data_IF_072943593895
#
_entry.id   IF_072943593895
#
_cell.length_a   1.000
_cell.length_b   1.000
_cell.length_c   1.000
_cell.angle_alpha   90.00
_cell.angle_beta   90.00
_cell.angle_gamma   90.00
#
_symmetry.space_group_name_H-M   'P 1'
#
loop_
_entity.id
_entity.type
_entity.pdbx_description
1 polymer ?
#
# COMPACT_ATOMS: atom_id res chain seq x y z
N UNK A 1 9.05 29.41 3.17
CA UNK A 1 7.47 29.24 4.09
C UNK A 1 7.86 28.80 5.67
N UNK A 2 6.98 29.00 6.23
CA UNK A 2 6.57 28.85 7.74
C UNK A 2 6.08 26.98 7.74
N UNK A 3 7.30 25.84 8.22
CA UNK A 3 6.64 25.26 7.78
C UNK A 3 5.28 24.68 8.54
N UNK A 4 4.63 24.14 7.48
CA UNK A 4 3.48 23.26 7.90
C UNK A 4 3.77 22.55 8.91
N UNK A 5 4.17 23.01 10.02
CA UNK A 5 3.88 21.77 11.48
C UNK A 5 2.79 21.44 11.71
N UNK A 6 2.68 20.24 11.24
CA UNK A 6 1.14 19.33 11.59
C UNK A 6 0.70 20.23 12.78
N UNK A 7 -0.69 20.30 13.18
CA UNK A 7 -1.37 20.89 13.72
C UNK A 7 -0.88 19.50 15.45
N UNK A 8 -0.59 20.32 16.01
CA UNK A 8 0.20 20.20 17.39
C UNK A 8 -1.06 19.30 18.02
N UNK A 9 -1.84 18.39 18.34
CA UNK A 9 -2.87 17.90 18.93
C UNK A 9 -2.70 18.77 20.62
N UNK A 10 -3.71 19.34 21.08
CA UNK A 10 -3.83 20.28 22.97
C UNK A 10 -4.78 18.72 22.97
N UNK A 11 -4.25 17.71 23.70
CA UNK A 11 -4.81 16.65 24.51
C UNK A 11 -5.58 17.84 25.12
N UNK A 12 -7.30 17.71 25.31
CA UNK A 12 -8.10 18.66 26.01
C UNK A 12 -8.89 17.76 27.02
N UNK A 13 -8.81 16.29 26.71
CA UNK A 13 -9.37 15.53 27.73
C UNK A 13 -8.72 13.80 27.66
N UNK A 14 -8.78 13.16 28.10
CA UNK A 14 -8.58 11.63 28.26
C UNK A 14 -9.42 10.83 26.71
N UNK A 15 -8.22 10.48 26.03
CA UNK A 15 -9.12 9.07 25.07
C UNK A 15 -9.32 7.99 24.91
N UNK A 16 -10.16 7.71 25.30
CA UNK A 16 -10.64 6.25 25.74
C UNK A 16 -10.19 4.94 24.44
N UNK A 17 -10.02 5.17 23.10
CA UNK A 17 -9.59 4.35 21.98
C UNK A 17 -8.28 5.25 21.16
N UNK A 18 -7.38 5.00 21.26
CA UNK A 18 -6.23 5.61 20.22
C UNK A 18 -5.85 4.25 19.31
N UNK A 19 -6.50 5.27 18.00
CA UNK A 19 -5.74 4.02 16.82
C UNK A 19 -4.54 4.25 16.26
N UNK A 20 -3.80 3.48 15.96
CA UNK A 20 -2.31 3.54 15.32
C UNK A 20 -2.42 3.14 13.72
N UNK A 21 -2.17 4.25 13.21
CA UNK A 21 -2.09 3.88 11.49
C UNK A 21 -0.91 4.06 10.98
N UNK A 22 -0.61 2.68 10.53
CA UNK A 22 1.20 2.76 10.08
C UNK A 22 1.51 3.41 8.85
N UNK A 23 2.60 3.10 8.09
CA UNK A 23 3.25 4.04 6.38
C UNK A 23 2.38 3.39 5.69
N UNK A 24 2.40 1.70 5.59
CA UNK A 24 1.31 1.00 4.44
C UNK A 24 -0.11 0.94 4.81
N UNK A 25 -0.48 1.41 5.40
CA UNK A 25 -2.29 1.80 5.77
C UNK A 25 -2.77 3.39 5.13
N UNK A 26 -2.45 3.77 3.95
CA UNK A 26 -2.59 5.23 3.81
C UNK A 26 -3.58 5.49 3.03
N UNK A 27 -4.97 4.49 3.57
CA UNK A 27 -6.39 4.09 2.77
C UNK A 27 -7.41 5.46 3.10
N UNK A 28 -8.00 5.90 2.10
CA UNK A 28 -9.06 6.94 2.26
C UNK A 28 -10.89 6.59 2.84
N UNK A 29 -10.64 4.88 2.73
CA UNK A 29 -11.97 4.12 3.60
C UNK A 29 -11.01 3.74 4.48
N UNK A 30 -10.28 4.08 5.36
CA UNK A 30 -9.66 3.22 6.69
C UNK A 30 -10.15 3.35 7.39
N UNK A 31 -10.44 2.19 8.65
CA UNK A 31 -11.68 2.35 9.51
C UNK A 31 -11.41 3.36 10.52
N UNK A 32 -10.28 3.94 11.09
CA UNK A 32 -10.32 5.69 11.40
C UNK A 32 -11.55 6.31 10.79
N UNK A 33 -12.28 6.64 9.43
CA UNK A 33 -13.00 7.62 8.73
C UNK A 33 -14.36 7.23 9.50
N UNK A 34 -14.64 5.77 9.72
CA UNK A 34 -16.04 5.16 9.81
C UNK A 34 -16.57 5.12 11.25
N UNK A 35 -15.10 4.84 11.83
CA UNK A 35 -15.30 4.28 13.61
C UNK A 35 -15.45 5.21 14.62
N UNK A 36 -14.13 6.34 14.80
CA UNK A 36 -13.81 7.14 15.63
C UNK A 36 -14.01 7.85 15.64
N UNK A 37 -14.59 8.45 16.89
CA UNK A 37 -15.14 9.40 17.79
C UNK A 37 -14.35 10.36 18.41
N UNK A 38 -14.50 11.68 17.19
CA UNK A 38 -13.50 12.68 17.50
C UNK A 38 -13.52 13.57 18.97
N UNK A 39 -14.48 12.96 19.71
CA UNK A 39 -14.70 13.99 21.06
C UNK A 39 -13.69 12.64 22.52
N UNK A 40 -13.78 11.49 21.74
CA UNK A 40 -13.29 10.22 22.69
C UNK A 40 -12.20 9.42 22.29
N UNK A 41 -11.89 9.81 20.69
CA UNK A 41 -10.92 8.65 20.05
C UNK A 41 -9.89 9.63 19.62
N UNK A 42 -8.53 8.66 19.64
CA UNK A 42 -7.07 10.16 19.66
C UNK A 42 -6.59 8.71 18.05
N UNK A 43 -6.33 9.18 16.79
CA UNK A 43 -5.35 8.92 16.07
C UNK A 43 -4.12 9.10 16.00
N UNK A 44 -3.14 7.78 15.79
CA UNK A 44 -1.59 8.15 15.87
C UNK A 44 -1.10 7.61 14.97
N UNK A 45 0.05 8.40 14.31
CA UNK A 45 0.91 8.39 12.90
C UNK A 45 2.36 8.49 13.55
N UNK A 46 3.48 7.89 12.79
CA UNK A 46 4.41 8.12 13.55
C UNK A 46 5.77 7.89 12.85
N UNK A 47 6.61 8.45 12.30
CA UNK A 47 7.83 8.25 11.25
C UNK A 47 9.06 8.12 12.63
N UNK A 48 8.90 7.10 12.21
CA UNK A 48 10.41 5.89 13.03
C UNK A 48 11.86 5.41 12.30
N UNK A 49 12.77 5.84 12.97
CA UNK A 49 13.93 5.43 12.23
C UNK A 49 14.15 3.82 12.37
N UNK A 50 13.74 2.61 12.90
CA UNK A 50 13.45 1.68 13.44
C UNK A 50 13.28 0.90 12.01
N UNK A 51 12.17 1.78 11.58
CA UNK A 51 11.99 1.03 9.97
C UNK A 51 12.65 0.99 8.62
N UNK A 52 13.70 2.05 8.91
CA UNK A 52 14.50 2.20 7.54
C UNK A 52 15.91 1.52 7.79
N UNK A 53 15.96 0.95 9.77
CA UNK A 53 16.98 0.64 9.95
C UNK A 53 17.32 -0.32 9.94
N UNK A 54 16.29 -1.52 10.87
CA UNK A 54 16.05 -2.69 11.28
C UNK A 54 17.00 -3.68 9.63
N UNK A 55 16.68 -2.98 8.70
CA UNK A 55 17.13 -3.89 7.39
C UNK A 55 16.95 -2.38 6.61
N UNK A 56 18.62 -2.71 5.65
CA UNK A 56 18.81 -1.17 5.06
C UNK A 56 17.62 -0.91 4.21
N UNK A 57 16.99 0.53 3.86
CA UNK A 57 16.29 0.21 3.30
C UNK A 57 16.74 1.32 2.22
N UNK A 58 16.16 1.00 0.91
CA UNK A 58 16.91 2.33 0.06
C UNK A 58 16.03 3.45 0.38
N UNK A 59 16.77 4.61 0.03
CA UNK A 59 16.07 6.15 0.12
C UNK A 59 15.04 6.58 -0.71
N UNK A 60 14.66 5.81 -1.85
CA UNK A 60 13.70 6.52 -2.26
C UNK A 60 12.69 5.51 -1.54
N UNK A 61 12.19 4.13 -1.17
CA UNK A 61 11.35 3.18 -0.71
C UNK A 61 10.80 4.26 0.88
N UNK A 62 12.24 4.89 1.87
CA UNK A 62 12.00 5.63 2.82
C UNK A 62 11.21 7.16 2.93
N UNK A 63 11.76 7.89 1.53
CA UNK A 63 11.06 9.25 1.21
C UNK A 63 9.74 8.86 0.65
N UNK A 64 9.37 7.73 0.18
CA UNK A 64 8.34 7.54 -0.37
C UNK A 64 6.98 7.12 0.42
N UNK A 65 7.54 6.06 1.61
CA UNK A 65 6.83 6.52 2.67
C UNK A 65 6.16 7.30 3.69
N UNK A 66 7.89 8.03 3.72
CA UNK A 66 7.71 9.48 4.93
C UNK A 66 6.25 10.44 4.32
N UNK A 67 7.13 10.87 2.71
CA UNK A 67 5.94 11.80 2.07
C UNK A 67 4.62 11.30 1.55
N UNK A 68 4.49 9.85 1.43
CA UNK A 68 3.05 9.84 1.46
C UNK A 68 2.37 9.84 3.00
N UNK A 69 2.78 9.20 4.43
CA UNK A 69 2.58 9.22 5.15
C UNK A 69 1.92 11.00 5.80
N UNK A 70 2.78 11.96 5.11
CA UNK A 70 3.10 12.88 5.70
C UNK A 70 1.51 14.02 4.78
N UNK A 71 1.23 13.48 3.43
CA UNK A 71 0.30 13.90 2.37
C UNK A 71 -1.07 13.25 3.34
N UNK A 72 -0.86 12.22 3.70
CA UNK A 72 -2.05 11.30 4.70
C UNK A 72 -3.09 11.69 5.67
N UNK A 73 -1.72 12.47 6.58
CA UNK A 73 -1.91 13.18 7.52
C UNK A 73 -2.73 14.56 7.15
N UNK A 74 -2.08 15.30 6.47
CA UNK A 74 -3.21 16.38 6.06
C UNK A 74 -4.69 15.88 5.41
N UNK A 75 -4.55 14.85 4.97
CA UNK A 75 -5.96 14.13 4.45
C UNK A 75 -7.04 14.16 5.84
N UNK A 76 -6.06 13.37 6.66
CA UNK A 76 -6.93 13.04 8.13
C UNK A 76 -7.35 14.62 8.51
N UNK A 77 -6.33 15.58 8.67
CA UNK A 77 -6.29 17.07 9.68
C UNK A 77 -7.65 17.43 8.65
N UNK A 78 -7.56 17.39 7.71
CA UNK A 78 -8.66 18.39 6.43
C UNK A 78 -10.48 17.64 6.80
N UNK A 79 -10.37 16.61 7.25
CA UNK A 79 -11.76 15.47 7.26
C UNK A 79 -11.75 15.88 8.90
N UNK A 80 -11.12 16.60 9.30
CA UNK A 80 -10.94 16.89 11.60
C UNK A 80 -10.62 15.58 12.27
N UNK A 81 -10.06 14.81 11.84
CA UNK A 81 -9.75 13.60 12.33
C UNK A 81 -8.68 13.65 13.60
N UNK A 82 -8.79 13.44 14.61
CA UNK A 82 -8.03 13.61 15.99
C UNK A 82 -6.70 12.87 15.58
N UNK A 83 -5.87 13.24 14.53
CA UNK A 83 -4.89 12.89 14.38
C UNK A 83 -3.33 13.83 15.02
N UNK A 84 -2.49 13.11 15.84
CA UNK A 84 -1.27 13.45 16.39
C UNK A 84 -0.33 12.52 15.38
N UNK A 85 0.72 13.04 15.23
CA UNK A 85 1.37 12.65 13.94
C UNK A 85 2.70 13.55 14.16
N UNK A 86 3.88 12.25 14.57
CA UNK A 86 5.15 12.56 15.08
C UNK A 86 6.10 12.53 13.86
N UNK A 87 6.74 13.66 13.49
CA UNK A 87 7.79 13.67 12.41
C UNK A 87 8.70 13.28 12.97
N UNK A 88 10.09 12.91 12.10
CA UNK A 88 10.77 11.84 12.46
C UNK A 88 12.37 12.61 12.95
N UNK A 89 12.12 13.68 12.53
CA UNK A 89 13.04 14.65 13.12
C UNK A 89 12.44 15.73 13.95
N UNK A 90 11.43 14.94 14.91
CA UNK A 90 10.62 15.78 16.00
C UNK A 90 11.50 15.19 17.34
N UNK A 91 11.89 16.38 18.15
CA UNK A 91 13.06 16.00 19.39
C UNK A 91 12.56 15.41 20.18
N UNK A 92 11.62 15.34 20.56
CA UNK A 92 10.81 14.26 21.67
C UNK A 92 10.37 12.58 21.15
N UNK A 93 10.59 12.23 19.83
CA UNK A 93 10.84 11.09 18.86
C UNK A 93 11.69 10.24 19.52
N UNK A 94 10.74 8.94 19.84
CA UNK A 94 11.94 7.77 20.61
C UNK A 94 11.85 6.91 19.64
N UNK A 95 11.92 7.28 18.37
CA UNK A 95 12.21 6.55 17.00
C UNK A 95 11.98 4.69 16.92
N UNK A 96 11.07 4.33 17.93
CA UNK A 96 10.49 3.19 17.49
C UNK A 96 9.21 3.29 17.90
N UNK A 97 7.82 2.29 17.05
CA UNK A 97 6.55 2.56 17.36
C UNK A 97 6.27 1.79 18.69
N UNK A 98 7.10 0.56 19.17
CA UNK A 98 6.92 0.45 20.71
C UNK A 98 6.62 1.84 21.74
N UNK A 99 7.69 2.34 21.67
CA UNK A 99 8.35 3.18 22.74
C UNK A 99 7.12 5.00 21.95
N UNK A 100 7.26 5.14 21.00
CA UNK A 100 6.39 5.91 20.64
C UNK A 100 4.58 5.70 21.11
N UNK A 101 3.94 4.57 21.16
CA UNK A 101 2.77 4.26 21.26
C UNK A 101 2.89 4.42 22.78
N UNK A 102 3.58 3.97 23.42
CA UNK A 102 3.43 3.75 24.64
C UNK A 102 3.53 5.49 25.51
N UNK A 103 4.78 6.26 24.86
CA UNK A 103 4.67 7.39 25.12
C UNK A 103 3.60 8.28 24.92
N UNK A 104 2.47 8.08 23.93
CA UNK A 104 1.68 9.01 23.91
C UNK A 104 0.27 8.39 24.38
N UNK A 105 -0.15 7.00 24.77
CA UNK A 105 -0.62 6.64 25.20
C UNK A 105 -1.05 6.60 26.33
N UNK A 106 0.34 6.85 27.15
CA UNK A 106 0.51 7.25 28.68
C UNK A 106 -0.08 8.94 28.97
N UNK A 107 0.61 9.64 27.60
CA UNK A 107 0.42 11.36 27.76
C UNK A 107 -1.35 11.66 27.45
N UNK A 108 -1.68 10.50 26.68
CA UNK A 108 -3.44 10.99 26.83
C UNK A 108 -4.29 9.76 27.82
N UNK A 109 -4.24 8.98 28.32
CA UNK A 109 -4.42 8.38 29.30
C UNK A 109 -5.27 7.55 28.48
N UNK A 110 -4.75 6.75 27.44
CA UNK A 110 -5.35 5.76 26.51
C UNK A 110 -6.05 4.72 26.99
N UNK A 111 -7.10 4.09 27.12
CA UNK A 111 -7.57 2.72 27.49
C UNK A 111 -7.66 1.62 26.87
N UNK A 112 -7.76 1.53 25.22
CA UNK A 112 -7.24 0.86 24.83
C UNK A 112 -6.20 1.02 23.02
N UNK A 113 -6.08 0.38 22.59
CA UNK A 113 -5.27 0.60 21.26
C UNK A 113 -5.59 -0.48 20.58
N UNK A 114 -6.02 0.61 19.46
CA UNK A 114 -6.55 -0.10 17.62
C UNK A 114 -5.60 -0.02 16.91
N UNK A 115 -5.75 -1.52 16.17
CA UNK A 115 -4.78 -1.32 14.87
C UNK A 115 -5.30 -1.84 13.40
N UNK A 116 -5.37 -1.59 12.15
CA UNK A 116 -5.31 -2.92 11.33
C UNK A 116 -4.71 -3.54 11.20
N UNK A 117 -4.31 -4.84 11.15
CA UNK A 117 -3.63 -6.05 11.20
C UNK A 117 -2.36 -5.69 10.47
N UNK A 118 -1.10 -5.67 11.17
CA UNK A 118 0.24 -4.97 10.29
C UNK A 118 0.59 -5.96 9.41
N UNK A 119 1.16 -5.27 8.47
CA UNK A 119 1.78 -6.49 7.46
C UNK A 119 3.41 -6.99 7.45
N UNK A 120 4.03 -7.02 8.72
CA UNK A 120 5.07 -7.63 9.68
C UNK A 120 4.75 -7.70 10.56
N UNK A 121 4.81 -9.25 10.91
CA UNK A 121 4.67 -9.80 12.42
C UNK A 121 5.94 -9.40 13.49
N UNK A 122 6.66 -8.46 13.33
CA UNK A 122 7.89 -8.11 13.82
C UNK A 122 7.00 -6.43 14.56
N UNK A 123 6.49 -5.84 13.48
CA UNK A 123 5.45 -4.80 13.95
C UNK A 123 4.38 -5.03 14.87
N UNK A 124 3.79 -5.98 14.32
CA UNK A 124 2.32 -6.48 15.78
C UNK A 124 2.68 -6.83 16.63
N UNK A 125 4.29 -7.83 17.25
CA UNK A 125 4.67 -7.96 18.13
C UNK A 125 5.14 -6.85 19.13
N UNK A 126 5.60 -5.63 18.46
CA UNK A 126 5.72 -4.52 18.71
C UNK A 126 4.91 -3.82 19.47
N UNK A 127 3.69 -3.69 18.81
CA UNK A 127 2.20 -3.13 19.04
C UNK A 127 1.69 -3.95 20.50
N UNK A 128 1.79 -5.37 20.25
CA UNK A 128 1.40 -6.48 21.57
C UNK A 128 2.25 -5.97 22.58
N UNK A 129 3.66 -5.43 22.71
CA UNK A 129 4.12 -5.14 23.85
C UNK A 129 4.22 -4.14 24.64
N UNK A 130 4.00 -2.97 23.87
CA UNK A 130 3.52 -1.98 24.17
C UNK A 130 2.02 -1.83 24.60
N UNK A 131 1.10 -2.33 24.18
CA UNK A 131 -0.09 -3.02 25.07
C UNK A 131 -0.17 -3.76 26.48
N UNK A 132 0.55 -4.48 26.20
CA UNK A 132 1.09 -5.11 27.32
C UNK A 132 2.14 -4.14 28.62
N UNK A 133 3.03 -3.67 28.06
CA UNK A 133 3.36 -2.61 28.82
C UNK A 133 2.61 -1.46 29.43
N UNK A 134 1.13 -0.86 28.78
CA UNK A 134 0.52 -0.27 28.87
C UNK A 134 -0.51 -0.45 29.96
N UNK A 135 -0.54 -2.25 29.61
CA UNK A 135 -1.75 -2.42 30.88
C UNK A 135 -2.97 -2.61 29.97
N UNK A 136 -3.50 -2.28 29.17
CA UNK A 136 -4.86 -2.05 28.18
C UNK A 136 -4.64 -2.82 27.00
N UNK A 137 -5.69 -3.18 26.55
CA UNK A 137 -6.40 -4.00 25.32
C UNK A 137 -5.74 -3.56 24.15
N UNK A 138 -5.16 -4.58 23.40
CA UNK A 138 -5.25 -4.19 21.74
C UNK A 138 -6.40 -4.75 21.30
N UNK A 139 -6.85 -4.22 20.42
CA UNK A 139 -7.57 -4.48 19.29
C UNK A 139 -7.11 -4.63 17.91
N UNK A 140 -6.75 -5.48 16.84
CA UNK A 140 -6.65 -5.73 15.97
C UNK A 140 -7.60 -6.29 14.82
N UNK A 141 -8.12 -5.06 13.98
CA UNK A 141 -9.02 -5.44 13.10
C UNK A 141 -7.90 -5.71 11.48
N UNK A 142 -9.13 -6.51 10.91
CA UNK A 142 -8.80 -7.10 9.71
C UNK A 142 -8.66 -6.11 8.87
N UNK A 143 -7.62 -6.32 8.18
CA UNK A 143 -7.50 -5.78 6.50
C UNK A 143 -8.34 -6.03 5.58
N UNK A 144 -9.36 -5.03 5.37
CA UNK A 144 -10.43 -5.06 4.10
C UNK A 144 -9.55 -4.30 2.80
N UNK A 145 -8.33 -4.26 2.85
CA UNK A 145 -7.83 -3.58 1.82
C UNK A 145 -7.37 -4.76 0.49
N UNK A 146 -7.26 -6.18 1.37
CA UNK A 146 -7.14 -7.17 0.02
C UNK A 146 -8.08 -8.10 -0.02
N UNK A 147 -8.12 -8.63 -1.03
CA UNK A 147 -8.98 -9.49 -1.54
C UNK A 147 -10.35 -10.56 -1.19
N UNK A 148 -9.11 -11.13 -0.82
CA UNK A 148 -9.44 -12.55 -0.27
C UNK A 148 -8.91 -12.30 1.63
N UNK A 149 -10.04 -12.40 2.00
CA UNK A 149 -10.41 -12.25 3.93
C UNK A 149 -9.46 -13.41 3.83
N UNK A 150 -9.10 -13.14 5.68
CA UNK A 150 -7.72 -14.45 5.90
C UNK A 150 -8.55 -15.37 6.36
N UNK A 151 -9.94 -15.61 6.60
CA UNK A 151 -10.78 -16.74 7.15
C UNK A 151 -10.69 -17.36 5.71
N UNK A 152 -10.92 -17.12 4.07
CA UNK A 152 -11.44 -17.18 3.40
C UNK A 152 -10.03 -18.25 2.77
N UNK A 153 -9.07 -17.56 2.82
CA UNK A 153 -7.75 -18.13 2.26
C UNK A 153 -7.20 -19.33 3.42
N UNK A 154 -7.89 -19.25 4.79
CA UNK A 154 -7.59 -20.88 5.85
C UNK A 154 -8.37 -21.93 5.29
N UNK A 155 -9.57 -21.23 5.03
CA UNK A 155 -10.62 -22.26 4.55
C UNK A 155 -10.32 -22.78 3.05
N UNK A 156 -9.29 -22.49 2.30
CA UNK A 156 -9.41 -22.89 1.01
C UNK A 156 -7.72 -23.65 1.74
N UNK A 157 -7.00 -23.36 2.53
CA UNK A 157 -6.04 -24.13 2.59
C UNK A 157 -6.00 -25.05 3.02
N UNK A 158 -7.23 -25.22 4.23
CA UNK A 158 -7.10 -26.88 5.03
C UNK A 158 -7.24 -27.64 4.07
N UNK A 159 -6.54 -28.63 4.74
CA UNK A 159 -6.39 -30.18 4.55
C UNK A 159 -5.90 -30.33 3.44
N UNK A 160 -5.40 -29.44 2.60
CA UNK A 160 -4.12 -29.44 1.30
C UNK A 160 -3.10 -29.75 1.50
N UNK A 161 -2.59 -31.05 0.73
CA UNK A 161 -1.19 -31.07 0.96
C UNK A 161 0.15 -30.29 0.12
N UNK A 162 -0.91 -29.85 -0.82
CA UNK A 162 0.38 -28.66 -1.91
C UNK A 162 -0.40 -27.52 -2.38
N UNK A 163 -0.12 -26.63 -2.17
CA UNK A 163 -0.85 -25.03 -1.80
C UNK A 163 -0.31 -24.37 -3.74
N UNK A 164 -1.35 -24.72 -4.49
CA UNK A 164 -0.63 -24.20 -5.91
C UNK A 164 -1.69 -22.77 -6.60
N UNK A 165 -0.66 -22.17 -6.67
CA UNK A 165 -1.49 -20.81 -6.69
C UNK A 165 -2.23 -21.16 -8.04
N UNK A 166 -2.06 -21.72 -9.15
CA UNK A 166 -3.45 -21.60 -10.40
C UNK A 166 -4.93 -22.64 -9.50
N UNK A 167 -4.45 -23.22 -8.19
CA UNK A 167 -5.81 -23.68 -8.10
C UNK A 167 -6.52 -22.32 -6.92
N UNK A 168 -5.74 -21.95 -6.12
CA UNK A 168 -5.80 -20.69 -5.63
C UNK A 168 -6.93 -19.13 -6.06
N UNK A 169 -6.05 -18.68 -7.64
CA UNK A 169 -6.58 -18.05 -8.50
C UNK A 169 -7.56 -18.29 -9.01
N UNK A 170 -8.17 -19.48 -9.60
CA UNK A 170 -8.87 -20.30 -9.68
C UNK A 170 -10.59 -19.74 -9.01
N UNK A 171 -10.18 -20.51 -7.83
CA UNK A 171 -11.24 -20.17 -6.93
C UNK A 171 -11.18 -18.67 -6.40
N UNK A 172 -10.70 -17.53 -6.42
CA UNK A 172 -11.01 -16.50 -6.66
C UNK A 172 -11.44 -16.17 -7.59
N UNK A 173 -11.06 -16.05 -8.88
CA UNK A 173 -11.90 -15.86 -9.82
C UNK A 173 -13.29 -15.84 -9.51
N UNK A 174 -13.21 -17.43 -9.68
CA UNK A 174 -14.93 -17.42 -9.27
C UNK A 174 -15.54 -16.86 -8.05
N UNK A 175 -14.98 -16.97 -7.30
CA UNK A 175 -15.86 -16.64 -5.93
C UNK A 175 -16.13 -14.68 -5.88
N UNK A 176 -15.14 -14.04 -6.41
CA UNK A 176 -15.21 -12.52 -7.39
C UNK A 176 -15.84 -12.60 -8.07
N UNK A 177 -16.37 -13.67 -9.25
CA UNK A 177 -16.90 -13.25 -10.25
C UNK A 177 -15.93 -12.68 -11.32
N UNK A 178 -14.74 -12.43 -11.25
CA UNK A 178 -13.68 -11.89 -12.45
C UNK A 178 -13.36 -12.82 -13.78
N UNK A 179 -13.76 -11.98 -14.93
CA UNK A 179 -13.69 -12.78 -16.36
C UNK A 179 -13.91 -14.33 -15.79
N UNK A 180 -15.64 -14.23 -15.80
CA UNK A 180 -16.18 -15.69 -15.61
C UNK A 180 -17.13 -15.57 -16.73
N UNK A 181 -17.68 -16.43 -17.73
CA UNK A 181 -18.63 -16.42 -18.28
C UNK A 181 -20.08 -16.94 -17.74
N UNK A 182 -20.97 -16.49 -18.55
CA UNK A 182 -22.11 -16.83 -18.01
C UNK A 182 -22.35 -18.36 -17.72
N UNK A 183 -22.01 -19.45 -18.32
CA UNK A 183 -21.87 -20.48 -17.65
C UNK A 183 -21.53 -21.14 -16.49
N UNK A 184 -20.40 -20.14 -15.94
CA UNK A 184 -19.25 -20.20 -14.64
C UNK A 184 -18.11 -20.98 -15.27
N UNK A 185 -17.86 -20.82 -16.99
CA UNK A 185 -16.31 -21.03 -16.81
C UNK A 185 -15.41 -20.02 -17.20
N UNK A 186 -13.92 -20.06 -17.30
CA UNK A 186 -13.36 -18.68 -17.55
C UNK A 186 -13.49 -18.20 -19.03
N UNK A 187 -13.88 -16.80 -18.99
CA UNK A 187 -13.80 -15.92 -20.43
C UNK A 187 -12.58 -16.18 -20.69
N UNK A 188 -12.84 -16.17 -22.44
CA UNK A 188 -12.00 -16.50 -23.61
C UNK A 188 -11.49 -18.19 -23.52
N UNK A 189 -12.15 -19.09 -22.95
CA UNK A 189 -12.07 -20.45 -22.87
C UNK A 189 -10.64 -20.86 -21.89
N UNK A 190 -10.03 -20.46 -21.06
CA UNK A 190 -8.74 -20.26 -20.87
C UNK A 190 -8.82 -19.85 -19.11
N UNK A 191 -8.67 -20.32 -17.88
CA UNK A 191 -7.75 -20.02 -16.92
C UNK A 191 -6.80 -18.79 -16.77
N UNK A 192 -5.53 -19.25 -17.73
CA UNK A 192 -4.67 -18.66 -17.63
C UNK A 192 -4.34 -17.94 -19.06
N UNK A 193 -3.13 -17.51 -19.98
CA UNK A 193 -2.60 -16.75 -20.42
C UNK A 193 -1.31 -16.61 -20.98
N UNK A 194 -0.51 -17.40 -19.68
CA UNK A 194 0.77 -17.24 -19.68
C UNK A 194 1.82 -17.52 -20.69
N UNK A 195 1.44 -18.41 -21.34
CA UNK A 195 2.13 -18.80 -23.02
C UNK A 195 1.98 -17.95 -23.72
N UNK A 196 1.22 -16.90 -24.06
CA UNK A 196 1.00 -16.12 -25.00
C UNK A 196 1.64 -14.69 -24.59
N UNK A 197 2.73 -14.71 -23.33
CA UNK A 197 2.42 -13.63 -22.47
C UNK A 197 4.29 -13.77 -22.75
N UNK A 198 4.96 -14.55 -23.38
CA UNK A 198 6.66 -14.25 -23.67
C UNK A 198 7.33 -14.06 -24.47
N UNK A 199 6.60 -12.86 -25.36
CA UNK A 199 7.36 -12.65 -26.97
C UNK A 199 8.31 -11.74 -26.77
N UNK A 200 9.77 -12.06 -27.17
CA UNK A 200 10.38 -11.28 -26.95
C UNK A 200 10.37 -9.44 -27.82
N UNK A 201 10.76 -8.74 -27.73
CA UNK A 201 10.83 -7.50 -28.68
C UNK A 201 12.42 -7.44 -29.62
N UNK A 202 11.64 -7.83 -31.14
CA UNK A 202 12.85 -7.93 -32.20
C UNK A 202 13.60 -6.39 -32.72
N UNK A 203 12.79 -5.10 -32.32
CA UNK A 203 13.49 -4.13 -32.68
C UNK A 203 13.53 -3.04 -31.51
N UNK A 204 13.89 -1.97 -30.93
CA UNK A 204 14.06 -1.51 -29.97
C UNK A 204 12.51 -1.12 -29.25
N UNK A 205 12.00 -1.34 -28.48
CA UNK A 205 10.69 -1.05 -27.94
C UNK A 205 10.72 0.50 -27.96
N UNK A 206 9.80 1.00 -28.97
CA UNK A 206 8.54 2.62 -28.57
C UNK A 206 7.37 2.32 -27.48
N UNK A 207 8.14 2.55 -26.34
CA UNK A 207 6.85 2.57 -25.19
C UNK A 207 6.96 4.28 -24.88
N UNK A 208 5.66 4.54 -24.11
CA UNK A 208 5.45 5.58 -24.02
C UNK A 208 5.96 5.72 -22.17
N UNK A 209 6.33 5.77 -21.99
CA UNK A 209 7.05 6.43 -20.24
C UNK A 209 5.86 6.69 -19.37
N UNK A 210 6.16 5.60 -18.21
CA UNK A 210 5.28 5.92 -17.20
C UNK A 210 5.19 7.50 -17.30
N UNK A 211 3.71 7.80 -16.83
CA UNK A 211 3.59 8.77 -15.66
C UNK A 211 4.75 9.00 -14.43
N UNK A 212 5.28 10.43 -14.66
CA UNK A 212 5.93 10.74 -13.58
C UNK A 212 5.47 12.21 -12.71
N UNK A 213 4.99 11.82 -11.46
CA UNK A 213 4.96 12.87 -10.78
C UNK A 213 5.34 14.19 -10.35
N UNK A 214 5.42 14.92 -10.53
CA UNK A 214 6.38 16.59 -9.87
C UNK A 214 6.49 16.41 -8.60
N UNK A 215 7.63 16.64 -7.60
CA UNK A 215 7.65 16.53 -6.34
C UNK A 215 7.38 17.80 -5.66
N UNK A 216 6.28 18.06 -5.37
CA UNK A 216 5.96 18.97 -4.00
C UNK A 216 6.76 19.28 -3.05
N UNK A 217 6.68 20.58 -2.34
CA UNK A 217 7.21 20.85 -1.30
C UNK A 217 7.30 20.07 0.01
N UNK A 218 6.04 19.60 -0.13
CA UNK A 218 6.17 18.05 1.67
C UNK A 218 7.26 16.72 1.15
N UNK A 219 7.12 16.56 -0.15
CA UNK A 219 8.05 15.63 -0.91
C UNK A 219 9.41 16.40 -0.66
N UNK A 220 9.61 17.31 -1.33
CA UNK A 220 11.50 17.72 -1.13
C UNK A 220 12.04 17.61 0.23
N UNK A 221 10.86 18.19 0.96
CA UNK A 221 11.33 18.52 2.71
C UNK A 221 11.59 16.96 2.94
N UNK A 222 10.72 16.26 2.92
CA UNK A 222 11.23 14.80 2.68
C UNK A 222 12.29 14.13 2.08
N UNK A 223 12.58 14.49 1.09
CA UNK A 223 14.10 14.21 0.08
C UNK A 223 15.17 14.63 1.02
N UNK A 224 15.01 15.79 1.33
CA UNK A 224 16.59 16.56 2.09
C UNK A 224 16.19 15.90 4.01
N UNK A 225 15.10 15.40 4.35
CA UNK A 225 15.23 15.20 5.79
C UNK A 225 15.93 13.51 5.42
N UNK A 226 15.45 12.81 4.25
CA UNK A 226 16.33 11.50 4.61
C UNK A 226 17.95 11.83 4.02
N UNK A 227 18.07 12.35 3.19
CA UNK A 227 19.74 12.52 2.58
C UNK A 227 20.16 12.73 3.36
N UNK A 228 19.62 13.66 4.60
CA UNK A 228 20.42 14.40 6.08
C UNK A 228 20.45 13.07 7.42
N UNK A 229 19.30 12.13 7.26
CA UNK A 229 19.40 11.19 8.41
C UNK A 229 19.96 9.51 7.85
N UNK A 230 19.75 9.40 6.43
CA UNK A 230 19.87 8.36 6.30
C UNK A 230 21.52 8.89 5.08
N UNK A 231 22.57 9.17 5.39
CA UNK A 231 23.26 9.63 4.39
C UNK A 231 24.38 8.12 3.71
N UNK A 232 24.04 7.18 4.41
CA UNK A 232 24.38 5.87 4.14
C UNK A 232 23.71 5.03 3.62
N UNK A 233 22.42 5.11 3.53
CA UNK A 233 21.36 4.48 3.03
C UNK A 233 21.25 3.95 1.62
N UNK A 234 21.41 2.85 0.82
CA UNK A 234 21.58 2.49 -0.94
C UNK A 234 20.01 3.18 -0.91
N UNK A 235 20.87 3.57 -2.43
CA UNK A 235 20.15 4.53 -3.71
C UNK A 235 19.98 6.27 -3.75
N UNK A 236 19.57 6.56 -4.63
CA UNK A 236 19.90 8.13 -4.81
C UNK A 236 18.01 8.90 -4.87
N UNK A 237 17.76 9.97 -4.71
CA UNK A 237 16.91 10.56 -4.38
C UNK A 237 16.91 11.76 -6.15
N UNK A 238 17.41 11.74 -7.02
CA UNK A 238 17.27 12.68 -7.84
C UNK A 238 16.24 12.09 -8.76
N UNK A 239 16.41 11.23 -8.98
CA UNK A 239 15.12 10.48 -10.47
C UNK A 239 13.54 10.33 -9.29
N UNK A 240 13.41 10.96 -8.47
CA UNK A 240 12.09 10.19 -7.21
C UNK A 240 11.06 11.17 -8.33
N UNK A 241 10.15 9.84 -8.37
CA UNK A 241 9.41 10.15 -9.23
C UNK A 241 7.80 9.40 -8.73
N UNK A 242 7.59 9.02 -7.67
CA UNK A 242 6.14 8.27 -6.75
C UNK A 242 5.62 9.01 -6.62
N UNK A 243 4.55 7.88 -7.10
CA UNK A 243 3.52 9.27 -6.78
C UNK A 243 2.97 8.84 -5.18
N UNK A 244 3.08 9.33 -4.33
CA UNK A 244 2.77 9.90 -3.10
C UNK A 244 1.77 10.29 -2.55
N UNK A 245 0.46 10.77 -3.53
CA UNK A 245 -1.05 10.98 -3.11
C UNK A 245 -1.73 10.20 -3.88
N UNK A 246 -3.01 9.92 -3.39
CA UNK A 246 -3.80 8.96 -3.96
C UNK A 246 -4.18 9.39 -5.24
N UNK A 247 -4.72 10.48 -5.21
CA UNK A 247 -4.87 11.63 -7.20
C UNK A 247 -3.14 11.00 -7.95
N UNK A 248 -2.14 11.40 -7.38
CA UNK A 248 -1.13 10.89 -8.08
C UNK A 248 -1.25 9.62 -8.48
N UNK A 249 -1.12 8.70 -7.76
CA UNK A 249 -1.66 7.46 -7.47
C UNK A 249 -2.60 6.78 -8.79
N UNK A 250 -3.57 7.48 -8.90
CA UNK A 250 -4.61 6.83 -9.91
C UNK A 250 -4.17 7.63 -10.65
N UNK A 251 -3.98 9.05 -10.92
CA UNK A 251 -2.84 9.37 -12.67
C UNK A 251 -2.15 8.10 -13.31
N UNK A 252 -1.16 7.60 -12.49
CA UNK A 252 -0.47 6.74 -12.73
C UNK A 252 -0.77 5.36 -13.10
N UNK A 253 -2.51 5.29 -12.57
CA UNK A 253 -3.33 3.75 -12.76
C UNK A 253 -3.67 4.07 -14.13
N UNK A 254 -4.47 4.97 -14.13
CA UNK A 254 -4.96 5.65 -15.84
C UNK A 254 -4.11 5.91 -16.87
N UNK A 255 -2.77 5.91 -16.39
CA UNK A 255 -1.41 6.65 -17.92
C UNK A 255 -1.31 4.56 -18.21
N UNK A 256 -1.27 3.97 -17.38
CA UNK A 256 -1.15 2.35 -17.34
C UNK A 256 -2.07 1.70 -18.46
N UNK A 257 -3.32 1.70 -17.92
CA UNK A 257 -4.70 1.13 -18.42
C UNK A 257 -4.49 1.81 -19.73
N UNK A 258 -4.06 2.69 -20.06
CA UNK A 258 -4.66 3.66 -21.26
C UNK A 258 -3.66 3.47 -22.52
N UNK A 259 -2.33 2.80 -21.94
CA UNK A 259 -0.98 3.16 -22.80
C UNK A 259 -0.04 1.71 -22.86
N UNK A 260 -0.32 1.27 -21.60
CA UNK A 260 0.81 0.08 -21.42
C UNK A 260 -0.02 -1.38 -21.17
N UNK A 261 -1.34 -1.48 -20.62
CA UNK A 261 -2.32 -2.69 -20.41
C UNK A 261 -2.22 -3.76 -21.60
N UNK A 262 -2.38 -2.95 -22.46
CA UNK A 262 -2.60 -3.58 -23.85
C UNK A 262 -1.39 -4.90 -24.20
N UNK A 263 -0.71 -4.05 -23.79
CA UNK A 263 1.29 -5.12 -24.43
C UNK A 263 1.90 -5.53 -22.97
N UNK A 264 0.87 -5.60 -21.73
CA UNK A 264 1.68 -6.11 -20.49
C UNK A 264 2.11 -7.35 -20.75
N UNK A 265 1.10 -7.85 -20.87
CA UNK A 265 0.99 -9.48 -21.00
C UNK A 265 2.14 -9.93 -22.44
N UNK A 266 2.22 -9.32 -23.75
CA UNK A 266 3.03 -10.14 -24.48
C UNK A 266 4.15 -9.75 -24.26
N UNK A 267 5.11 -8.89 -23.43
CA UNK A 267 6.41 -8.74 -23.17
C UNK A 267 6.94 -8.19 -21.57
N UNK A 268 5.72 -9.56 -21.22
CA UNK A 268 5.74 -9.62 -19.77
C UNK A 268 6.95 -9.79 -18.91
N UNK A 269 7.71 -10.96 -20.01
CA UNK A 269 9.52 -11.62 -19.17
C UNK A 269 10.74 -10.85 -19.74
N UNK A 270 10.24 -9.85 -20.74
CA UNK A 270 11.19 -9.22 -21.41
C UNK A 270 12.05 -8.35 -21.43
N UNK A 271 13.51 -8.13 -20.93
CA UNK A 271 14.29 -7.69 -20.94
C UNK A 271 14.68 -6.12 -21.82
N UNK A 272 15.50 -5.38 -21.93
CA UNK A 272 15.56 -4.81 -23.14
C UNK A 272 16.87 -3.66 -22.30
N UNK A 273 17.57 -3.12 -22.69
CA UNK A 273 18.85 -2.41 -22.12
C UNK A 273 18.69 -0.87 -22.47
N UNK A 274 18.10 -0.11 -21.20
CA UNK A 274 17.87 0.99 -20.92
C UNK A 274 16.64 1.58 -20.97
N UNK A 275 15.92 0.50 -20.65
CA UNK A 275 14.07 0.44 -20.68
C UNK A 275 13.60 -0.25 -19.53
N UNK A 276 13.99 0.68 -18.00
CA UNK A 276 13.62 -0.29 -17.08
C UNK A 276 12.46 -0.60 -16.68
N UNK A 277 11.34 -0.33 -17.17
CA UNK A 277 9.91 -0.09 -17.34
C UNK A 277 9.43 -1.43 -18.00
N UNK A 278 9.42 -0.89 -19.05
CA UNK A 278 8.69 -1.85 -20.59
C UNK A 278 7.31 -1.30 -20.03
N UNK A 279 6.53 -2.27 -20.38
CA UNK A 279 4.87 -2.50 -20.21
C UNK A 279 4.56 -2.30 -18.75
N UNK A 280 5.54 -2.53 -18.02
CA UNK A 280 4.61 -2.96 -16.59
C UNK A 280 4.28 -1.81 -15.99
N UNK A 281 2.73 -1.74 -14.99
CA UNK A 281 2.22 -0.39 -14.25
C UNK A 281 3.20 0.21 -13.48
N UNK A 282 3.68 -0.35 -12.76
CA UNK A 282 4.52 0.24 -11.49
C UNK A 282 4.05 0.87 -10.61
N UNK A 283 2.54 0.37 -10.05
CA UNK A 283 2.03 0.67 -9.35
C UNK A 283 2.00 -0.11 -7.85
N UNK A 284 2.70 -0.84 -7.40
CA UNK A 284 3.07 -1.76 -6.31
C UNK A 284 3.58 -1.02 -5.38
N UNK A 285 3.89 0.15 -5.14
CA UNK A 285 4.49 1.12 -4.35
C UNK A 285 2.99 1.76 -3.80
N UNK A 286 2.59 2.16 -4.64
CA UNK A 286 1.05 2.79 -4.28
C UNK A 286 -0.05 2.29 -3.89
N UNK A 287 -0.04 0.77 -4.45
CA UNK A 287 -1.18 -0.06 -4.02
C UNK A 287 -0.48 -1.10 -2.32
N UNK A 288 0.99 -1.05 -2.52
CA UNK A 288 1.46 -1.27 -1.16
C UNK A 288 1.15 -0.67 0.33
N UNK A 289 0.99 0.82 -0.07
CA UNK A 289 0.62 1.49 1.19
C UNK A 289 -0.63 2.03 0.78
N UNK A 290 -1.76 1.30 -0.40
CA UNK A 290 -2.89 2.02 0.10
C UNK A 290 -3.50 3.25 -0.57
N UNK A 291 -2.83 3.51 -1.53
CA UNK A 291 -3.05 4.80 -1.97
C UNK A 291 -3.71 4.67 -3.72
N UNK A 292 -3.80 3.47 -3.64
CA UNK A 292 -4.47 2.50 -4.90
C UNK A 292 -5.30 1.00 -3.97
N UNK A 293 -6.94 0.84 -4.91
CA UNK A 293 -7.82 -0.30 -3.79
C UNK A 293 -7.62 -1.18 -5.07
N UNK A 294 -6.91 -2.32 -4.98
CA UNK A 294 -6.62 -3.80 -5.81
C UNK A 294 -7.80 -3.85 -6.15
N UNK A 295 -9.41 -3.66 -5.83
CA UNK A 295 -10.82 -3.59 -6.53
C UNK A 295 -10.62 -2.36 -7.76
N UNK A 296 -10.59 -1.33 -7.57
CA UNK A 296 -10.21 -0.86 -8.60
C UNK A 296 -9.61 -0.93 -9.93
N UNK A 297 -8.18 -1.60 -9.64
CA UNK A 297 -6.94 -2.12 -10.30
C UNK A 297 -7.86 -2.88 -11.18
N UNK A 298 -8.70 -4.13 -10.78
CA UNK A 298 -8.69 -5.03 -11.25
C UNK A 298 -9.92 -4.70 -12.15
N UNK A 299 -11.27 -4.22 -10.99
CA UNK A 299 -12.09 -3.33 -12.44
C UNK A 299 -12.04 -2.85 -13.23
N UNK A 300 -10.59 -1.46 -13.85
CA UNK A 300 -10.34 -1.15 -14.87
C UNK A 300 -9.97 -1.70 -16.01
N UNK A 301 -8.94 -2.66 -15.32
CA UNK A 301 -8.62 -3.53 -16.27
C UNK A 301 -9.73 -4.54 -17.33
N UNK A 302 -10.49 -4.94 -16.54
CA UNK A 302 -11.85 -5.30 -17.12
C UNK A 302 -12.42 -4.95 -17.96
N UNK A 303 -12.51 -3.33 -17.64
CA UNK A 303 -13.20 -2.44 -18.25
C UNK A 303 -12.66 -2.39 -19.65
N UNK A 304 -10.99 -2.37 -19.60
CA UNK A 304 -10.79 -1.82 -20.78
C UNK A 304 -10.53 -3.20 -22.01
N UNK A 305 -11.08 -4.42 -20.98
CA UNK A 305 -11.09 -5.65 -21.95
C UNK A 305 -12.77 -5.71 -22.53
N UNK A 306 -13.29 -5.17 -21.74
CA UNK A 306 -15.45 -5.59 -22.17
C UNK A 306 -15.02 -3.79 -23.52
N UNK A 307 -14.74 -3.54 -23.24
CA UNK A 307 -14.51 -1.96 -24.61
C UNK A 307 -13.60 -2.50 -25.71
N UNK A 308 -12.94 -3.82 -25.81
CA UNK A 308 -11.67 -4.05 -26.60
C UNK A 308 -10.31 -3.48 -27.08
N UNK A 309 -10.29 -2.66 -25.77
CA UNK A 309 -8.89 -1.66 -25.59
C UNK A 309 -8.01 -2.71 -25.35
N UNK A 310 -8.00 -3.17 -24.72
CA UNK A 310 -7.13 -4.55 -24.57
C UNK A 310 -7.10 -6.06 -24.16
N UNK A 311 -6.21 -6.76 -25.13
CA UNK A 311 -6.80 -8.26 -25.22
C UNK A 311 -6.80 -9.18 -23.74
N UNK A 312 -7.65 -10.47 -23.79
CA UNK A 312 -7.87 -11.11 -22.59
C UNK A 312 -6.58 -11.88 -22.26
N UNK A 313 -5.63 -11.78 -22.77
CA UNK A 313 -4.24 -12.43 -22.59
C UNK A 313 -3.40 -11.24 -21.88
N UNK A 314 -3.91 -10.06 -22.10
CA UNK A 314 -2.91 -9.00 -21.44
C UNK A 314 -3.61 -8.69 -19.76
N UNK A 315 -5.24 -8.48 -19.75
CA UNK A 315 -5.99 -8.29 -18.52
C UNK A 315 -5.68 -9.42 -18.14
N UNK A 316 -5.83 -10.63 -18.00
CA UNK A 316 -5.84 -11.85 -17.14
C UNK A 316 -4.56 -12.11 -16.64
N UNK A 317 -3.42 -11.74 -17.78
CA UNK A 317 -2.12 -11.56 -16.85
C UNK A 317 -2.13 -10.72 -15.97
N UNK A 318 -2.45 -9.45 -16.07
CA UNK A 318 -2.21 -8.27 -15.13
C UNK A 318 -3.03 -8.30 -13.84
N UNK A 319 -4.52 -9.28 -14.30
CA UNK A 319 -4.94 -9.54 -12.49
C UNK A 319 -4.67 -10.48 -12.20
N UNK A 320 -3.83 -11.63 -12.43
CA UNK A 320 -3.56 -12.49 -12.07
C UNK A 320 -2.31 -12.73 -11.14
N UNK A 321 -1.26 -11.25 -11.36
CA UNK A 321 -0.74 -10.67 -10.69
C UNK A 321 -1.13 -9.87 -9.20
N UNK A 322 -2.01 -9.48 -9.18
CA UNK A 322 -2.98 -9.21 -8.35
C UNK A 322 -4.03 -10.09 -7.27
N UNK A 323 -4.75 -11.05 -7.95
CA UNK A 323 -5.90 -11.68 -7.84
C UNK A 323 -4.96 -12.95 -7.47
N UNK A 324 -4.37 -12.98 -7.81
CA UNK A 324 -3.76 -14.66 -7.83
C UNK A 324 -2.13 -14.60 -7.02
N UNK A 325 -1.13 -13.66 -7.44
CA UNK A 325 -0.12 -14.21 -6.80
C UNK A 325 0.13 -12.83 -5.41
N UNK A 326 -0.45 -11.47 -5.50
CA UNK A 326 -0.34 -10.67 -4.19
C UNK A 326 -1.17 -11.21 -3.06
N UNK A 327 -2.43 -11.80 -3.48
CA UNK A 327 -3.45 -12.39 -2.91
C UNK A 327 -2.84 -13.80 -1.51
N UNK A 328 -2.39 -14.43 -2.94
CA UNK A 328 -1.43 -15.97 -2.53
C UNK A 328 -0.41 -15.69 -1.74
N UNK A 329 0.46 -14.51 -1.82
CA UNK A 329 1.86 -14.29 -1.06
C UNK A 329 1.09 -13.84 0.38
N UNK A 330 0.45 -12.96 0.53
CA UNK A 330 0.05 -12.52 1.65
C UNK A 330 -0.95 -13.56 2.57
N UNK A 331 -1.76 -14.72 2.02
CA UNK A 331 -2.48 -15.78 2.71
C UNK A 331 -1.01 -16.61 3.37
#
# INVERSE_FOLDING_TARGET
MPRQSFPSLRLHRPISRLFIVLGDQLDVDHPVFRSADPDRDGVLMMEVDAEATTVASHRQRTAFFLAAMRHFALILHERDVPLHYVTLDDPDNTQSFETEVVRFARAATAEQLIVVQPGEWRVEAQLERAADELGIPLEILEDDHFLCPMEVFEAWADGRKSMLLEHFYRAERKRLNILIDADGGPTGGAWNFDRENRAPFRTAPDIRRPYRPQVDDITQEVIELVNRRFPDAPGRLDSFTWPVTREKALRAMHDFMDHRLANFGLHQDAMWTNESTLNHARLSAALNVKLLNPRELVHAAVERFERSAAPIQAVEGFIRQIVGWREFIRG
#
